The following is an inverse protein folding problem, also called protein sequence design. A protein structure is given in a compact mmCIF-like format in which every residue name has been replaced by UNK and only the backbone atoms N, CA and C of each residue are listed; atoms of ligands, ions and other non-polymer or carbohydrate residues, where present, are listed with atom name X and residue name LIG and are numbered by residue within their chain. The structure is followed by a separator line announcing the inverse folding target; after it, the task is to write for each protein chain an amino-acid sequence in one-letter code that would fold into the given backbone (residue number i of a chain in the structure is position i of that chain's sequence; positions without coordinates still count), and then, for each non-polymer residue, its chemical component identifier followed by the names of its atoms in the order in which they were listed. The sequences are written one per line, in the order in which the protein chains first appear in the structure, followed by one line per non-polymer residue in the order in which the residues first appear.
data_IF_146625698907
#
_entry.id   IF_146625698907
#
_cell.length_a   1.000
_cell.length_b   1.000
_cell.length_c   1.000
_cell.angle_alpha   90.00
_cell.angle_beta   90.00
_cell.angle_gamma   90.00
#
_symmetry.space_group_name_H-M   'P 1'
#
loop_
_entity.id
_entity.type
_entity.pdbx_description
1 polymer ?
#
# COMPACT_ATOMS: atom_id res chain seq x y z
N UNK A 1 15.65 29.47 20.86
CA UNK A 1 15.69 28.73 19.88
C UNK A 1 17.18 28.84 18.28
N UNK A 2 17.35 27.57 18.69
CA UNK A 2 19.19 27.34 17.71
C UNK A 2 18.56 27.76 16.23
N UNK A 3 19.22 28.39 15.68
CA UNK A 3 18.94 28.90 14.00
C UNK A 3 19.77 27.51 13.77
N UNK A 4 19.13 26.43 12.90
CA UNK A 4 19.66 25.61 12.57
C UNK A 4 20.21 26.21 10.99
N UNK A 5 21.70 25.68 10.90
CA UNK A 5 21.88 26.18 9.27
C UNK A 5 21.66 25.24 8.49
N UNK A 6 21.36 25.29 7.46
CA UNK A 6 21.10 24.41 6.27
C UNK A 6 21.66 22.90 6.46
N UNK A 7 21.14 21.78 6.61
CA UNK A 7 21.64 20.59 6.60
C UNK A 7 21.49 19.82 5.15
N UNK A 8 22.97 19.35 4.57
CA UNK A 8 22.60 19.10 3.35
C UNK A 8 22.12 17.36 4.39
N UNK A 9 21.20 17.19 3.49
CA UNK A 9 20.12 15.48 3.14
C UNK A 9 20.65 14.90 2.16
N UNK A 10 20.91 13.32 2.35
CA UNK A 10 21.50 12.50 0.93
C UNK A 10 20.05 11.68 0.96
N UNK A 11 19.66 10.83 -0.18
CA UNK A 11 18.81 10.05 -0.03
C UNK A 11 19.54 8.51 -0.50
N UNK A 12 19.54 7.54 0.42
CA UNK A 12 20.37 6.27 0.16
C UNK A 12 18.88 5.34 -0.23
N UNK A 13 19.05 4.40 -1.28
CA UNK A 13 18.52 3.49 -1.78
C UNK A 13 19.34 2.40 -1.96
N UNK A 14 18.57 1.17 -1.77
CA UNK A 14 18.85 0.50 -1.85
C UNK A 14 18.69 -0.60 -2.83
N UNK A 15 19.66 -1.96 -3.13
CA UNK A 15 18.98 -2.44 -4.48
C UNK A 15 17.60 -3.21 -4.61
N UNK A 16 17.03 -3.48 -3.35
CA UNK A 16 15.99 -4.09 -3.38
C UNK A 16 14.54 -2.50 -3.45
N UNK A 17 15.58 -1.13 -3.19
CA UNK A 17 14.27 -0.15 -3.72
C UNK A 17 13.72 0.49 -1.88
N UNK A 18 14.51 0.16 -0.89
CA UNK A 18 14.29 0.41 0.38
C UNK A 18 14.94 1.61 -0.30
N UNK A 19 14.53 2.96 0.75
CA UNK A 19 14.58 4.35 0.85
C UNK A 19 14.65 4.86 2.29
N UNK A 20 16.05 5.05 2.58
CA UNK A 20 16.00 6.52 3.69
C UNK A 20 16.67 7.85 3.23
N UNK A 21 16.04 8.65 3.77
CA UNK A 21 16.60 10.25 3.70
C UNK A 21 17.06 10.75 5.33
N UNK A 22 19.25 11.11 4.78
CA UNK A 22 19.15 11.16 6.33
C UNK A 22 20.24 12.64 6.58
N UNK A 23 20.36 12.95 7.25
CA UNK A 23 21.93 13.42 7.69
C UNK A 23 23.40 13.17 6.80
N UNK A 24 23.73 14.05 5.41
CA UNK A 24 25.02 13.81 5.55
C UNK A 24 26.15 13.77 6.08
N UNK A 25 26.49 14.64 7.17
CA UNK A 25 27.57 14.58 7.69
C UNK A 25 28.27 13.88 8.86
N UNK A 26 26.78 13.76 10.27
CA UNK A 26 26.41 13.66 11.02
C UNK A 26 25.76 12.46 11.19
N UNK A 27 25.33 11.87 10.28
CA UNK A 27 24.13 10.34 10.77
C UNK A 27 25.30 9.21 10.54
N UNK A 28 25.09 8.55 11.20
CA UNK A 28 25.40 6.92 10.55
C UNK A 28 24.71 5.80 11.10
N UNK A 29 24.89 5.05 9.98
CA UNK A 29 24.07 4.10 9.97
C UNK A 29 24.95 2.71 9.82
N UNK A 30 24.03 1.45 10.82
CA UNK A 30 24.61 0.20 11.35
C UNK A 30 24.77 -0.74 9.94
N UNK A 31 25.81 -0.96 9.42
CA UNK A 31 26.87 -1.18 8.33
C UNK A 31 27.48 -2.54 8.09
N UNK A 32 27.45 -3.19 7.50
CA UNK A 32 27.77 -4.86 7.29
C UNK A 32 29.35 -4.47 6.51
N UNK A 33 30.46 -3.73 7.07
CA UNK A 33 31.95 -3.71 6.39
C UNK A 33 32.57 -4.94 6.67
N UNK A 34 33.73 -5.27 5.75
CA UNK A 34 33.92 -6.35 5.98
C UNK A 34 33.62 -7.60 6.33
N UNK A 35 33.72 -7.90 7.70
CA UNK A 35 32.92 -9.43 8.26
C UNK A 35 32.25 -8.91 9.56
N UNK A 36 32.20 -7.56 9.60
CA UNK A 36 32.18 -6.83 11.30
C UNK A 36 30.77 -5.64 10.99
N UNK A 37 29.24 -5.83 11.99
CA UNK A 37 28.38 -5.09 11.71
C UNK A 37 29.44 -3.98 12.46
N UNK A 38 29.23 -2.76 11.95
CA UNK A 38 29.65 -1.13 12.71
C UNK A 38 28.74 -0.02 12.49
N UNK A 39 28.98 1.16 13.43
CA UNK A 39 28.27 2.25 12.94
C UNK A 39 29.04 3.23 11.77
N UNK A 40 28.82 3.05 10.69
CA UNK A 40 29.34 4.36 9.34
C UNK A 40 28.78 5.91 9.38
N UNK A 41 29.96 6.74 9.07
CA UNK A 41 28.66 7.64 8.90
C UNK A 41 28.15 7.82 7.14
N UNK A 42 27.42 8.38 7.27
CA UNK A 42 26.52 8.28 5.81
C UNK A 42 27.62 8.79 4.97
N UNK A 43 28.31 9.71 4.74
CA UNK A 43 29.29 10.38 4.05
C UNK A 43 30.29 9.62 3.67
N UNK A 44 30.82 8.37 4.56
CA UNK A 44 31.68 7.35 3.94
C UNK A 44 31.32 6.00 3.27
N UNK A 45 29.85 6.54 3.56
CA UNK A 45 29.11 5.15 2.62
C UNK A 45 29.42 5.09 1.07
N UNK A 46 29.57 3.55 0.67
CA UNK A 46 29.84 3.25 -0.55
C UNK A 46 28.51 2.67 -1.34
N UNK A 47 28.74 2.58 -2.37
CA UNK A 47 27.54 1.54 -3.28
C UNK A 47 28.10 0.25 -3.54
N UNK A 48 27.07 -0.37 -2.58
CA UNK A 48 27.93 -1.97 -2.42
C UNK A 48 27.74 -1.96 -0.84
N UNK A 49 27.74 -1.24 0.11
CA UNK A 49 27.90 -1.47 1.26
C UNK A 49 26.42 -1.96 1.64
N UNK A 50 26.34 -3.31 2.49
CA UNK A 50 25.31 -3.58 3.18
C UNK A 50 24.58 -2.69 4.50
N UNK A 51 23.50 -2.72 4.73
CA UNK A 51 22.99 -2.05 5.53
C UNK A 51 21.45 -3.25 5.55
N UNK A 52 21.61 -3.87 6.86
CA UNK A 52 20.56 -4.58 7.35
C UNK A 52 18.91 -4.07 7.40
N UNK A 53 18.32 -5.29 7.82
CA UNK A 53 16.56 -4.55 7.55
C UNK A 53 15.97 -5.39 8.83
N UNK A 54 15.40 -4.77 9.67
CA UNK A 54 14.74 -5.44 10.92
C UNK A 54 13.81 -5.83 10.15
N UNK A 55 12.99 -7.36 10.03
CA UNK A 55 11.53 -8.13 10.40
C UNK A 55 11.16 -7.95 11.43
N UNK A 56 11.30 -7.61 12.67
CA UNK A 56 10.89 -7.10 13.86
C UNK A 56 9.97 -5.84 13.94
N UNK A 57 8.83 -5.85 13.81
CA UNK A 57 8.02 -4.56 14.32
C UNK A 57 7.29 -4.10 15.65
N UNK A 58 7.27 -3.71 16.30
CA UNK A 58 6.15 -2.88 16.84
C UNK A 58 5.48 -2.54 16.59
N UNK A 59 4.22 -2.84 16.34
CA UNK A 59 2.60 -2.65 16.05
C UNK A 59 1.65 -2.06 17.75
N UNK A 60 0.98 -0.96 16.71
CA UNK A 60 0.15 -0.59 17.65
C UNK A 60 -1.02 -1.12 17.93
N UNK A 61 -1.47 -1.31 19.37
CA UNK A 61 -2.65 -2.01 19.84
C UNK A 61 -3.86 -1.02 19.38
N UNK A 62 -3.82 -0.07 18.38
CA UNK A 62 -5.20 0.67 18.04
C UNK A 62 -6.35 -0.21 16.54
N UNK A 63 -7.20 -0.72 16.90
CA UNK A 63 -7.88 -1.95 15.73
C UNK A 63 -8.55 -0.70 15.11
N UNK A 64 -8.70 -1.10 13.73
CA UNK A 64 -9.88 -0.40 12.94
C UNK A 64 -10.77 -1.64 12.57
N UNK A 65 -10.50 -2.72 13.14
CA UNK A 65 -11.30 -3.98 12.66
C UNK A 65 -10.84 -4.86 11.34
N UNK A 66 -11.10 -6.37 11.37
CA UNK A 66 -10.82 -7.16 10.51
C UNK A 66 -11.71 -6.45 9.21
N UNK A 67 -12.58 -6.82 9.23
CA UNK A 67 -13.38 -6.68 8.08
C UNK A 67 -13.32 -5.08 7.32
N UNK A 68 -13.44 -4.13 7.87
CA UNK A 68 -13.42 -2.87 7.43
C UNK A 68 -11.82 -2.86 6.79
N UNK A 69 -10.64 -3.06 7.43
CA UNK A 69 -9.53 -3.61 7.17
C UNK A 69 -8.86 -3.76 5.75
N UNK A 70 -9.86 -5.05 5.41
CA UNK A 70 -9.58 -6.06 4.45
C UNK A 70 -10.67 -5.21 3.52
N UNK A 71 -11.65 -4.47 3.42
CA UNK A 71 -12.49 -3.76 2.31
C UNK A 71 -11.87 -2.58 1.84
N UNK A 72 -11.30 -2.33 2.98
CA UNK A 72 -10.72 -0.72 2.18
C UNK A 72 -9.23 -1.09 1.55
N UNK A 73 -8.20 -2.30 1.83
CA UNK A 73 -7.72 -3.01 1.31
C UNK A 73 -8.02 -3.47 -0.52
N UNK A 74 -9.39 -4.20 -0.26
CA UNK A 74 -9.65 -4.20 -1.65
C UNK A 74 -10.48 -3.45 -2.57
N UNK A 75 -10.72 -2.11 -1.68
CA UNK A 75 -11.07 -1.18 -2.25
C UNK A 75 -9.90 0.38 -3.23
N UNK A 76 -9.11 0.05 -2.29
CA UNK A 76 -7.90 0.38 -2.55
C UNK A 76 -7.21 -0.24 -3.81
N UNK A 77 -7.17 -1.71 -4.23
CA UNK A 77 -6.79 -2.33 -5.51
C UNK A 77 -8.06 -2.06 -6.59
N UNK A 78 -8.79 -2.58 -6.53
CA UNK A 78 -10.14 -2.56 -7.77
C UNK A 78 -11.14 -1.87 -7.54
N UNK A 79 -11.34 -0.73 -6.70
CA UNK A 79 -12.60 -0.03 -6.20
C UNK A 79 -12.01 1.16 -6.35
N UNK A 80 -13.36 1.85 -7.32
CA UNK A 80 -13.01 3.17 -7.58
C UNK A 80 -14.01 4.31 -6.98
N UNK A 81 -13.30 4.89 -6.32
CA UNK A 81 -13.78 5.81 -5.52
C UNK A 81 -13.87 7.19 -6.06
N UNK A 82 -15.11 7.82 -6.49
CA UNK A 82 -15.39 9.03 -7.12
C UNK A 82 -16.16 9.91 -6.20
N UNK A 83 -15.67 11.06 -5.80
CA UNK A 83 -16.50 12.23 -5.13
C UNK A 83 -17.26 12.90 -6.32
N UNK A 84 -18.33 12.64 -5.90
CA UNK A 84 -19.98 13.42 -6.43
C UNK A 84 -19.81 14.87 -6.22
N UNK A 85 -20.10 14.81 -4.83
CA UNK A 85 -20.30 16.34 -4.35
C UNK A 85 -19.45 16.18 -2.78
N UNK A 86 -19.76 17.52 -2.18
CA UNK A 86 -18.81 17.85 -0.78
C UNK A 86 -19.30 17.00 0.09
N UNK A 87 -20.83 16.28 -0.03
CA UNK A 87 -20.86 14.77 1.14
C UNK A 87 -21.47 13.63 0.41
N UNK A 88 -21.05 13.73 -0.51
CA UNK A 88 -21.55 12.16 -1.48
C UNK A 88 -20.30 11.76 -2.41
N UNK A 89 -20.34 10.61 -1.93
CA UNK A 89 -18.98 9.68 -2.60
C UNK A 89 -20.21 8.72 -3.50
N UNK A 90 -19.62 7.99 -4.83
CA UNK A 90 -19.94 7.21 -5.10
C UNK A 90 -18.99 5.90 -5.09
N UNK A 91 -19.00 4.84 -4.71
CA UNK A 91 -17.97 3.34 -4.44
C UNK A 91 -18.12 2.31 -5.38
N UNK A 92 -17.30 1.85 -6.49
CA UNK A 92 -17.77 0.81 -6.82
C UNK A 92 -16.69 -0.24 -6.82
N UNK A 93 -16.81 -1.35 -6.73
CA UNK A 93 -15.92 -2.62 -6.91
C UNK A 93 -16.48 -3.61 -7.72
N UNK A 94 -15.51 -4.28 -8.23
CA UNK A 94 -15.72 -5.44 -9.63
C UNK A 94 -14.74 -6.39 -9.33
N UNK A 95 -15.01 -7.46 -9.55
CA UNK A 95 -14.29 -8.65 -9.03
C UNK A 95 -14.96 -10.48 -9.87
N UNK A 96 -13.83 -11.16 -9.46
CA UNK A 96 -14.39 -12.76 -10.15
C UNK A 96 -14.81 -13.18 -8.94
N UNK A 97 -14.06 -12.65 -7.68
CA UNK A 97 -14.31 -13.41 -6.81
C UNK A 97 -15.28 -13.03 -5.36
N UNK A 98 -15.92 -14.10 -5.46
CA UNK A 98 -17.31 -13.69 -4.74
C UNK A 98 -17.29 -13.18 -3.35
N UNK A 99 -15.84 -14.38 -2.33
CA UNK A 99 -15.66 -14.06 -1.42
C UNK A 99 -15.10 -12.76 -0.87
N UNK A 100 -14.37 -11.86 -1.78
CA UNK A 100 -14.20 -10.60 -1.77
C UNK A 100 -15.29 -10.18 -1.56
N UNK A 101 -16.60 -10.04 -2.56
CA UNK A 101 -17.76 -9.41 -2.20
C UNK A 101 -18.66 -9.55 -1.52
N UNK A 102 -18.67 -10.36 -0.97
CA UNK A 102 -19.12 -10.70 0.70
C UNK A 102 -18.96 -10.36 1.73
N UNK A 103 -17.32 -9.87 1.87
CA UNK A 103 -16.84 -9.02 3.02
C UNK A 103 -17.07 -7.83 2.46
N UNK A 104 -16.51 -7.28 1.55
CA UNK A 104 -17.03 -6.05 1.50
C UNK A 104 -18.40 -5.16 1.67
N UNK A 105 -19.35 -6.48 0.70
CA UNK A 105 -20.95 -6.58 1.40
C UNK A 105 -21.24 -6.24 2.77
N UNK A 106 -20.75 -6.86 3.73
CA UNK A 106 -21.18 -7.13 4.64
C UNK A 106 -20.62 -6.10 5.52
N UNK A 107 -19.38 -5.26 5.30
CA UNK A 107 -18.82 -4.42 5.84
C UNK A 107 -19.31 -2.70 5.42
N UNK A 108 -19.63 -2.95 4.19
CA UNK A 108 -20.66 -1.97 3.74
C UNK A 108 -22.19 -1.44 4.30
N UNK A 109 -22.51 -3.12 4.48
CA UNK A 109 -23.80 -2.73 5.24
C UNK A 109 -24.09 -2.26 7.04
N UNK A 110 -22.72 -2.49 7.36
CA UNK A 110 -22.86 -1.92 8.85
C UNK A 110 -22.15 -0.49 8.89
N UNK A 111 -22.33 0.09 7.87
CA UNK A 111 -22.19 1.86 7.65
C UNK A 111 -22.71 2.56 7.09
N UNK A 112 -23.21 1.71 6.07
CA UNK A 112 -24.21 2.79 4.87
C UNK A 112 -25.45 2.44 5.53
N UNK A 113 -26.23 4.12 5.16
CA UNK A 113 -27.63 3.83 5.68
C UNK A 113 -28.71 2.60 5.25
N UNK A 114 -28.67 1.95 3.95
CA UNK A 114 -29.37 0.97 3.34
C UNK A 114 -28.31 0.22 2.70
N UNK A 115 -28.48 -1.36 2.81
CA UNK A 115 -27.94 -2.23 1.93
C UNK A 115 -27.52 -2.25 0.81
N UNK A 116 -26.48 -2.82 0.66
CA UNK A 116 -25.75 -3.00 -0.67
C UNK A 116 -25.88 -4.32 -1.03
N UNK A 117 -26.06 -4.19 -2.70
CA UNK A 117 -26.65 -5.19 -3.50
C UNK A 117 -25.07 -5.96 -4.24
N UNK A 118 -25.10 -6.99 -4.08
CA UNK A 118 -24.02 -7.68 -4.91
C UNK A 118 -24.95 -7.80 -6.60
N UNK A 119 -24.46 -7.69 -7.28
CA UNK A 119 -25.05 -7.91 -8.81
C UNK A 119 -24.06 -8.35 -9.73
N UNK A 120 -24.71 -9.32 -10.75
CA UNK A 120 -23.78 -10.09 -11.52
C UNK A 120 -22.59 -8.77 -12.66
N UNK A 121 -21.57 -9.34 -12.43
CA UNK A 121 -20.97 -8.01 -13.69
C UNK A 121 -21.78 -8.12 -15.13
N UNK A 122 -21.60 -7.08 -15.84
CA UNK A 122 -22.75 -7.15 -17.41
C UNK A 122 -21.04 -7.69 -18.40
N UNK A 123 -20.02 -7.40 -18.08
CA UNK A 123 -19.02 -7.44 -19.47
C UNK A 123 -18.43 -9.35 -19.17
N UNK A 124 -17.93 -9.79 -17.48
CA UNK A 124 -17.37 -10.89 -17.47
C UNK A 124 -17.75 -11.51 -16.40
N UNK A 125 -18.20 -13.23 -16.06
CA UNK A 125 -18.19 -13.44 -15.35
C UNK A 125 -17.92 -13.18 -13.74
N UNK A 126 -18.73 -12.69 -12.98
CA UNK A 126 -18.10 -11.78 -11.87
C UNK A 126 -19.13 -11.22 -10.87
N UNK A 127 -18.49 -10.63 -10.49
CA UNK A 127 -19.87 -9.72 -9.10
C UNK A 127 -19.05 -7.60 -9.60
N UNK A 128 -20.50 -7.47 -8.93
CA UNK A 128 -20.16 -5.76 -9.29
C UNK A 128 -20.92 -5.00 -8.08
N UNK A 129 -20.43 -4.45 -6.96
CA UNK A 129 -21.26 -4.00 -6.21
C UNK A 129 -21.04 -2.05 -6.49
N UNK A 130 -21.60 -0.98 -6.56
CA UNK A 130 -21.85 0.25 -6.38
C UNK A 130 -22.66 1.15 -5.25
N UNK A 131 -22.51 1.93 -4.70
CA UNK A 131 -23.15 2.37 -4.04
C UNK A 131 -22.55 3.93 -3.65
N UNK A 132 -23.80 5.22 -3.42
CA UNK A 132 -23.12 6.47 -3.06
C UNK A 132 -24.11 6.60 -1.72
N UNK A 133 -23.28 6.37 -0.58
CA UNK A 133 -23.92 6.92 0.24
C UNK A 133 -22.65 7.89 1.34
N UNK A 134 -23.97 8.55 2.49
CA UNK A 134 -23.26 9.51 3.16
C UNK A 134 -22.28 9.41 4.28
N UNK A 135 -22.56 7.94 4.91
CA UNK A 135 -21.95 8.08 6.02
C UNK A 135 -20.45 7.13 5.73
N UNK A 136 -20.59 6.49 4.44
CA UNK A 136 -18.87 5.50 4.23
C UNK A 136 -18.58 6.92 3.43
N UNK A 137 -19.04 7.69 2.79
CA UNK A 137 -18.46 8.76 2.15
C UNK A 137 -17.86 10.01 3.48
N UNK A 138 -18.13 10.43 4.54
CA UNK A 138 -17.68 10.65 5.69
C UNK A 138 -16.49 9.74 6.33
N UNK A 139 -16.80 8.53 6.39
CA UNK A 139 -15.23 7.67 6.89
C UNK A 139 -14.58 7.96 6.38
N UNK A 140 -14.58 8.05 4.54
CA UNK A 140 -13.47 7.99 3.98
C UNK A 140 -12.51 9.40 3.78
N UNK A 141 -13.38 10.26 4.04
CA UNK A 141 -13.18 11.42 4.07
C UNK A 141 -12.46 12.39 4.75
N UNK A 142 -13.29 11.70 6.74
CA UNK A 142 -12.27 11.77 7.68
C UNK A 142 -11.07 11.01 7.97
N UNK A 143 -11.46 9.70 7.59
CA UNK A 143 -10.41 8.86 8.13
C UNK A 143 -9.43 7.96 7.18
N UNK A 144 -9.55 8.05 5.53
CA UNK A 144 -8.77 7.27 4.83
C UNK A 144 -9.02 8.24 3.48
N UNK A 145 -8.30 9.45 3.57
CA UNK A 145 -8.52 10.75 2.27
C UNK A 145 -7.67 10.21 1.05
N UNK A 146 -6.77 9.25 1.46
CA UNK A 146 -5.88 8.74 0.65
C UNK A 146 -6.49 7.62 -0.71
N UNK A 147 -7.11 7.38 -0.08
CA UNK A 147 -8.25 6.26 -0.75
C UNK A 147 -8.77 6.75 -1.79
N UNK A 148 -9.61 8.37 -1.89
CA UNK A 148 -10.08 9.34 -2.94
C UNK A 148 -9.39 9.43 -4.07
N UNK A 149 -9.29 8.93 -5.08
CA UNK A 149 -8.90 9.84 -6.06
C UNK A 149 -8.33 8.40 -7.58
N UNK A 150 -7.66 8.34 -8.66
CA UNK A 150 -7.31 7.66 -9.45
C UNK A 150 -6.29 6.93 -8.72
N UNK A 151 -6.07 5.84 -9.59
CA UNK A 151 -4.20 5.35 -9.49
C UNK A 151 -3.41 5.46 -9.52
N UNK A 152 -3.08 6.52 -9.57
CA UNK A 152 -1.93 8.28 -9.61
C UNK A 152 -1.69 8.58 -8.24
N UNK A 153 -3.13 8.57 -7.52
CA UNK A 153 -3.36 9.63 -6.50
C UNK A 153 -3.00 8.79 -5.40
N UNK A 154 -3.97 7.61 -5.05
CA UNK A 154 -4.42 6.40 -4.23
C UNK A 154 -3.29 5.94 -3.41
N UNK A 155 -2.94 5.77 -2.28
CA UNK A 155 -1.92 5.15 -1.57
C UNK A 155 -2.13 4.57 -0.09
N UNK A 156 -1.65 3.87 0.21
CA UNK A 156 -1.96 3.22 2.09
C UNK A 156 -2.01 4.02 2.71
N UNK A 157 -3.34 4.64 3.45
CA UNK A 157 -3.18 5.82 4.63
C UNK A 157 -2.41 5.29 5.62
N UNK A 158 -2.16 6.60 6.33
CA UNK A 158 -1.03 6.17 7.21
C UNK A 158 -1.70 5.99 7.88
N UNK A 159 -2.82 6.07 8.68
CA UNK A 159 -3.76 5.65 9.55
C UNK A 159 -3.74 3.59 9.60
N UNK A 160 -3.77 3.20 8.18
CA UNK A 160 -3.35 1.36 8.06
C UNK A 160 -2.00 1.08 8.46
N UNK A 161 -0.61 1.89 8.15
CA UNK A 161 0.26 2.01 8.43
C UNK A 161 0.67 2.13 9.97
N UNK A 162 -0.03 2.30 10.73
CA UNK A 162 0.17 2.78 11.84
C UNK A 162 -0.73 1.73 13.01
N UNK A 163 -1.68 1.04 12.00
CA UNK A 163 -2.23 -0.07 13.15
C UNK A 163 -2.24 -0.95 13.32
N UNK A 164 -3.12 -2.13 13.86
CA UNK A 164 -2.17 -3.29 14.52
C UNK A 164 -2.38 -3.93 13.72
N UNK A 165 -1.30 -5.68 14.18
CA UNK A 165 -0.68 -6.19 12.80
C UNK A 165 -1.75 -6.81 12.28
N UNK A 166 -2.92 -7.54 13.07
CA UNK A 166 -3.86 -7.71 12.25
C UNK A 166 -4.58 -7.06 11.08
N UNK A 167 -5.13 -5.69 11.62
CA UNK A 167 -5.47 -4.62 10.52
C UNK A 167 -4.25 -4.81 9.56
N UNK A 168 -3.54 -4.14 9.80
CA UNK A 168 -2.20 -4.14 8.40
C UNK A 168 -2.61 -5.03 7.34
N UNK A 169 -2.61 -6.61 8.05
CA UNK A 169 -2.15 -7.84 7.42
C UNK A 169 -3.94 -8.17 6.86
N UNK A 170 -5.08 -7.95 7.00
CA UNK A 170 -5.93 -8.01 7.02
C UNK A 170 -6.19 -6.60 5.06
N UNK A 171 -5.97 -5.54 5.65
CA UNK A 171 -5.69 -4.71 4.37
C UNK A 171 -4.63 -5.14 3.49
N UNK A 172 -3.42 -5.74 3.55
CA UNK A 172 -3.28 -6.15 2.22
C UNK A 172 -3.45 -7.51 1.82
N UNK A 173 -3.89 -8.12 2.53
CA UNK A 173 -5.06 -9.05 2.19
C UNK A 173 -5.89 -8.48 1.40
N UNK A 174 -6.23 -8.04 0.95
CA UNK A 174 -7.28 -7.13 0.54
C UNK A 174 -6.89 -6.68 -0.83
N UNK A 175 -5.86 -6.16 -0.71
CA UNK A 175 -5.23 -5.27 -1.52
C UNK A 175 -4.42 -6.37 -2.57
N UNK A 176 -4.10 -7.54 -2.10
CA UNK A 176 -3.54 -8.71 -3.07
C UNK A 176 -4.27 -9.39 -3.83
N UNK A 177 -5.68 -9.77 -3.02
CA UNK A 177 -6.58 -10.62 -3.34
C UNK A 177 -7.42 -9.85 -4.28
N UNK A 178 -7.08 -8.31 -5.20
CA UNK A 178 -7.94 -8.00 -6.15
C UNK A 178 -7.14 -7.38 -6.79
N UNK A 179 -6.01 -6.72 -6.14
CA UNK A 179 -4.71 -6.52 -7.61
C UNK A 179 -2.67 -7.11 -7.29
N UNK A 180 -3.53 -8.19 -6.52
CA UNK A 180 -1.97 -9.01 -6.55
C UNK A 180 -1.73 -9.64 -7.88
N UNK A 181 -1.00 -9.96 -8.22
CA UNK A 181 -0.68 -11.47 -9.39
C UNK A 181 -0.09 -12.65 -9.01
N UNK A 182 -0.38 -13.38 -9.46
CA UNK A 182 0.13 -15.11 -8.51
C UNK A 182 0.82 -15.50 -9.95
N UNK A 183 2.09 -15.69 -10.12
CA UNK A 183 2.52 -16.55 -11.15
C UNK A 183 3.52 -17.30 -10.68
N UNK A 184 3.43 -18.59 -11.65
CA UNK A 184 4.38 -19.98 -11.70
C UNK A 184 5.19 -20.28 -12.48
N UNK A 185 6.40 -20.17 -12.57
CA UNK A 185 7.09 -20.36 -13.54
C UNK A 185 8.86 -20.86 -13.14
N UNK A 186 8.58 -21.92 -13.98
CA UNK A 186 9.50 -23.32 -13.11
C UNK A 186 9.66 -23.78 -11.85
N UNK A 187 8.85 -24.35 -11.38
CA UNK A 187 8.32 -24.59 -10.16
C UNK A 187 8.52 -23.60 -8.66
N UNK A 188 8.87 -22.37 -9.50
CA UNK A 188 8.85 -21.24 -8.46
C UNK A 188 7.14 -20.70 -8.85
N UNK A 189 6.94 -20.01 -7.45
CA UNK A 189 5.51 -19.61 -7.27
C UNK A 189 6.31 -18.38 -6.67
N UNK A 190 5.86 -16.91 -7.40
CA UNK A 190 6.23 -15.34 -7.26
C UNK A 190 4.80 -14.89 -6.84
N UNK A 191 4.69 -14.19 -5.86
CA UNK A 191 3.76 -12.65 -5.68
C UNK A 191 3.71 -11.44 -6.06
N UNK A 192 2.97 -10.79 -6.64
CA UNK A 192 3.29 -9.25 -6.96
C UNK A 192 2.62 -8.29 -7.17
N UNK A 193 2.78 -7.61 -6.96
CA UNK A 193 1.46 -6.50 -6.77
C UNK A 193 2.28 -5.07 -7.68
N UNK A 194 1.82 -4.22 -8.43
CA UNK A 194 1.99 -3.48 -9.45
C UNK A 194 1.22 -2.52 -9.60
N UNK A 195 1.66 -1.04 -9.62
CA UNK A 195 1.20 0.53 -9.32
C UNK A 195 1.60 1.11 -10.15
N UNK A 196 1.24 2.47 -10.80
CA UNK A 196 1.53 3.40 -11.33
C UNK A 196 2.31 4.53 -10.07
N UNK A 197 1.46 4.36 -9.10
CA UNK A 197 2.11 5.43 -7.87
C UNK A 197 3.04 5.11 -7.14
N UNK A 198 4.34 5.83 -7.14
CA UNK A 198 5.33 5.10 -6.63
C UNK A 198 5.40 5.19 -4.93
N UNK A 199 4.36 6.11 -4.88
CA UNK A 199 4.21 6.52 -3.13
C UNK A 199 3.43 4.74 -2.53
N UNK A 200 2.42 4.58 -3.23
CA UNK A 200 1.77 3.42 -2.81
C UNK A 200 2.66 2.72 -2.78
N UNK A 201 3.35 1.94 -4.07
CA UNK A 201 4.70 1.02 -3.89
C UNK A 201 5.39 0.93 -3.15
N UNK A 202 6.15 2.00 -2.29
CA UNK A 202 6.89 2.22 -0.97
C UNK A 202 5.72 1.65 0.02
N UNK A 203 5.09 2.03 0.44
CA UNK A 203 3.92 2.29 1.70
C UNK A 203 3.73 0.61 1.18
N UNK A 204 3.33 0.01 0.11
CA UNK A 204 3.25 -1.90 0.00
C UNK A 204 4.63 -2.30 0.57
N UNK A 205 5.74 -1.86 0.55
CA UNK A 205 7.15 -2.72 0.24
C UNK A 205 7.14 -2.39 2.29
N UNK A 206 6.76 -0.78 2.53
CA UNK A 206 6.97 -0.59 3.74
C UNK A 206 6.04 -1.76 4.69
N UNK A 207 4.95 -1.89 4.41
CA UNK A 207 3.82 -2.91 4.98
C UNK A 207 4.33 -4.14 4.94
N UNK A 208 4.69 -4.65 3.89
CA UNK A 208 4.84 -6.07 3.94
C UNK A 208 6.41 -6.44 4.96
N UNK A 209 7.32 -5.21 4.11
CA UNK A 209 8.25 -5.50 5.61
C UNK A 209 7.83 -5.82 6.89
N UNK A 210 7.21 -4.66 7.09
CA UNK A 210 6.50 -4.62 8.96
C UNK A 210 5.91 -6.02 9.53
N UNK A 211 4.97 -6.36 8.53
CA UNK A 211 4.63 -7.85 8.55
C UNK A 211 5.81 -8.74 8.32
N UNK A 212 6.91 -9.26 8.54
CA UNK A 212 8.07 -9.93 8.49
C UNK A 212 8.62 -10.23 7.18
N UNK A 213 7.81 -9.69 5.83
CA UNK A 213 8.12 -9.56 4.14
C UNK A 213 8.72 -8.97 3.99
N UNK A 214 10.44 -9.55 3.70
CA UNK A 214 11.08 -8.42 2.74
C UNK A 214 10.66 -8.76 1.27
N UNK A 215 10.57 -7.35 0.70
CA UNK A 215 10.40 -7.47 -0.67
C UNK A 215 11.33 -7.09 -1.52
N UNK A 216 11.45 -6.46 -3.45
CA UNK A 216 12.16 -6.01 -4.06
C UNK A 216 10.41 -5.11 -4.74
N UNK A 217 11.19 -3.74 -4.70
CA UNK A 217 10.88 -2.50 -4.96
C UNK A 217 11.40 -2.09 -6.84
N UNK A 218 10.75 -2.55 -8.22
CA UNK A 218 11.78 -1.99 -9.24
C UNK A 218 10.69 -1.35 -10.09
N UNK A 219 11.13 -0.15 -10.53
CA UNK A 219 10.41 -0.12 -11.69
C UNK A 219 10.41 -0.73 -12.81
N UNK A 220 8.93 -1.07 -13.65
CA UNK A 220 8.52 -1.73 -14.93
C UNK A 220 7.96 -0.48 -16.25
N UNK A 221 8.89 -0.86 -17.37
CA UNK A 221 7.95 -0.57 -17.93
C UNK A 221 6.41 -0.91 -18.56
N UNK A 222 5.65 -0.08 -18.74
CA UNK A 222 4.03 -0.51 -19.11
C UNK A 222 3.56 -0.07 -20.07
N UNK A 223 3.05 -0.22 -21.34
CA UNK A 223 1.42 0.23 -21.76
C UNK A 223 0.45 0.06 -21.77
N UNK A 224 -0.24 1.27 -21.77
CA UNK A 224 -1.76 1.66 -21.89
C UNK A 224 -2.01 2.44 -22.95
N UNK A 225 -3.00 1.58 -23.78
CA UNK A 225 -3.59 1.91 -25.13
C UNK A 225 -2.23 3.41 -25.92
N UNK A 226 -1.34 2.97 -25.98
CA UNK A 226 -0.41 2.92 -27.00
C UNK A 226 0.68 3.86 -26.07
N UNK A 227 -0.03 4.30 -25.02
CA UNK A 227 1.29 5.54 -24.08
C UNK A 227 1.90 4.71 -23.58
N UNK A 228 3.17 4.93 -23.21
CA UNK A 228 4.28 4.00 -22.50
C UNK A 228 3.99 4.52 -20.99
N UNK A 229 4.48 4.01 -19.88
CA UNK A 229 4.44 4.39 -18.53
C UNK A 229 5.12 3.85 -18.10
N UNK A 230 5.69 4.60 -16.70
CA UNK A 230 6.37 3.29 -15.61
C UNK A 230 5.34 3.15 -14.42
N UNK A 231 5.18 1.68 -14.86
CA UNK A 231 4.67 1.35 -13.37
C UNK A 231 5.82 0.33 -12.19
N UNK A 232 5.60 0.57 -11.09
CA UNK A 232 6.44 -0.25 -9.84
C UNK A 232 5.82 -1.25 -9.83
N UNK A 233 6.54 -2.31 -9.62
CA UNK A 233 6.57 -3.87 -9.28
C UNK A 233 6.74 -4.25 -7.88
N UNK A 234 6.49 -4.61 -7.00
CA UNK A 234 6.46 -5.25 -5.65
C UNK A 234 6.61 -6.73 -5.46
#
# INVERSE_FOLDING_TARGET
AGVYNEIKVVKITTSQGYTLICGYENHRLYTYYGDNLQWVYVKDLKKGDCLPISLEYTHSKNTIGKNLSYTLGALSGDGHIHQVSKNQINISISGQDIEVAEVVKATMDEICKTPVEIKPHKRFKGFHISKSDTNFAKLLQEEYPELIGTAHEKYIPDKILQASYDDLRNYIAGLFDTDGHNSSSHGRRSLSFTTVNLENARRVQQALLSLGIACCLKPKKTSCNGKESIAYRI
#
